data_IF_236092111785
#
_entry.id   IF_236092111785
#
_cell.length_a   1.000
_cell.length_b   1.000
_cell.length_c   1.000
_cell.angle_alpha   90.00
_cell.angle_beta   90.00
_cell.angle_gamma   90.00
#
_symmetry.space_group_name_H-M   'P 1'
#
loop_
_entity.id
_entity.type
_entity.pdbx_description
1 polymer ?
#
# COMPACT_ATOMS: atom_id res chain seq x y z
N UNK A 1 13.88 8.52 1.13
CA UNK A 1 13.75 9.43 -0.24
C UNK A 1 14.43 10.84 -0.02
N UNK A 2 14.79 11.45 -0.85
CA UNK A 2 15.28 12.66 -0.84
C UNK A 2 13.75 13.82 -0.94
N UNK A 3 13.47 15.01 -0.51
CA UNK A 3 12.55 16.01 -0.53
C UNK A 3 11.66 16.26 -2.23
N UNK A 4 12.83 16.15 -3.12
CA UNK A 4 12.58 16.21 -4.15
C UNK A 4 12.00 14.97 -5.04
N UNK A 5 12.38 13.78 -4.67
CA UNK A 5 11.88 12.43 -5.48
C UNK A 5 10.41 12.02 -4.68
N UNK A 6 10.14 12.93 -3.23
CA UNK A 6 9.04 13.00 -2.52
C UNK A 6 7.69 13.77 -3.42
N UNK A 7 8.02 14.96 -3.68
CA UNK A 7 7.55 15.79 -4.30
C UNK A 7 7.07 15.58 -5.73
N UNK A 8 7.99 14.59 -6.77
CA UNK A 8 7.97 13.88 -7.62
C UNK A 8 6.76 12.88 -7.53
N UNK A 9 6.83 12.00 -6.66
CA UNK A 9 6.07 10.90 -6.16
C UNK A 9 4.68 11.41 -6.14
N UNK A 10 4.21 12.12 -5.12
CA UNK A 10 3.00 13.00 -4.83
C UNK A 10 2.39 13.71 -6.16
N UNK A 11 3.50 14.35 -6.75
CA UNK A 11 2.73 14.64 -8.22
C UNK A 11 2.11 13.49 -9.41
N UNK A 12 3.13 12.56 -9.44
CA UNK A 12 2.84 11.96 -10.29
C UNK A 12 1.45 10.64 -9.78
N UNK A 13 1.55 10.79 -8.36
CA UNK A 13 0.08 10.01 -8.08
C UNK A 13 -0.92 10.59 -7.82
N UNK A 14 -1.35 12.12 -8.22
CA UNK A 14 -2.11 12.66 -8.44
C UNK A 14 -2.50 13.32 -9.67
N UNK A 15 -1.95 13.24 -10.50
CA UNK A 15 -1.58 12.64 -12.22
C UNK A 15 -2.34 12.10 -12.89
N UNK A 16 -1.73 10.59 -11.99
CA UNK A 16 -2.70 9.47 -12.24
C UNK A 16 -4.21 9.39 -11.96
N UNK A 17 -4.58 9.85 -10.76
CA UNK A 17 -5.57 9.98 -10.00
C UNK A 17 -6.88 11.11 -11.04
N UNK A 18 -6.09 12.21 -11.35
CA UNK A 18 -6.52 13.40 -11.97
C UNK A 18 -6.90 12.90 -13.47
N UNK A 19 -6.32 11.91 -14.21
CA UNK A 19 -6.64 11.76 -15.44
C UNK A 19 -7.26 10.23 -15.49
N UNK A 20 -7.85 9.45 -14.47
CA UNK A 20 -8.80 8.69 -14.08
C UNK A 20 -10.29 9.09 -14.23
N UNK A 21 -10.22 10.64 -13.55
CA UNK A 21 -11.46 11.53 -13.35
C UNK A 21 -11.54 11.70 -14.40
N UNK A 22 -10.99 12.64 -15.40
CA UNK A 22 -11.10 13.41 -16.36
C UNK A 22 -11.08 12.31 -17.73
N UNK A 23 -11.50 11.20 -17.41
CA UNK A 23 -11.71 10.07 -18.88
C UNK A 23 -12.80 9.62 -18.67
N UNK A 24 -13.47 10.06 -17.56
CA UNK A 24 -15.03 10.06 -17.19
C UNK A 24 -15.66 11.37 -17.27
N UNK A 25 -16.91 11.62 -18.07
CA UNK A 25 -17.44 12.71 -18.18
C UNK A 25 -18.43 13.14 -16.95
N UNK A 26 -18.76 12.89 -16.54
CA UNK A 26 -19.65 12.51 -15.14
C UNK A 26 -18.77 13.39 -13.93
N UNK A 27 -17.57 13.36 -13.97
CA UNK A 27 -16.59 13.74 -12.51
C UNK A 27 -15.73 15.34 -13.24
N UNK A 28 -15.54 15.73 -14.00
CA UNK A 28 -15.24 16.76 -14.40
C UNK A 28 -15.15 18.16 -14.40
N UNK A 29 -15.80 18.54 -13.46
CA UNK A 29 -16.37 20.35 -12.75
C UNK A 29 -15.63 19.91 -11.91
N UNK A 30 -15.77 19.32 -10.73
CA UNK A 30 -15.28 19.74 -9.62
C UNK A 30 -13.78 19.13 -9.62
N UNK A 31 -13.43 18.50 -10.48
CA UNK A 31 -11.62 18.25 -10.34
C UNK A 31 -10.74 19.11 -10.99
N UNK A 32 -11.70 20.15 -11.83
CA UNK A 32 -11.26 21.28 -12.41
C UNK A 32 -10.54 21.85 -10.83
N UNK A 33 -11.39 22.41 -9.99
CA UNK A 33 -11.09 23.09 -9.27
C UNK A 33 -9.81 22.70 -7.74
N UNK A 34 -9.86 21.42 -7.91
CA UNK A 34 -8.89 20.56 -7.19
C UNK A 34 -7.26 19.98 -7.97
N UNK A 35 -7.22 20.45 -9.47
CA UNK A 35 -5.94 20.60 -10.70
C UNK A 35 -5.32 21.73 -10.10
N UNK A 36 -6.16 23.00 -9.99
CA UNK A 36 -5.33 24.02 -9.75
C UNK A 36 -4.76 24.40 -8.34
N UNK A 37 -5.19 23.50 -7.49
CA UNK A 37 -5.03 23.64 -6.05
C UNK A 37 -3.46 22.54 -6.46
N UNK A 38 -3.26 21.69 -6.78
CA UNK A 38 -2.16 20.68 -7.07
C UNK A 38 -0.98 21.41 -7.84
N UNK A 39 -1.12 21.37 -8.91
CA UNK A 39 -0.44 22.30 -9.53
C UNK A 39 0.11 23.60 -8.70
N UNK A 40 -0.96 24.33 -8.32
CA UNK A 40 0.38 25.26 -7.39
C UNK A 40 0.89 24.48 -6.34
N UNK A 41 0.84 23.46 -5.70
CA UNK A 41 1.65 22.71 -4.66
C UNK A 41 3.04 22.10 -5.11
N UNK A 42 2.38 21.71 -6.54
CA UNK A 42 3.76 21.23 -7.22
C UNK A 42 5.06 22.30 -7.55
N UNK A 43 4.62 23.58 -8.19
CA UNK A 43 5.28 24.69 -8.75
C UNK A 43 5.23 25.47 -7.39
N UNK A 44 5.35 25.61 -6.36
CA UNK A 44 5.85 25.77 -5.14
C UNK A 44 6.66 24.97 -4.23
N UNK A 45 6.40 23.93 -4.81
CA UNK A 45 7.58 22.59 -4.57
C UNK A 45 6.85 22.60 -2.79
N UNK A 46 5.57 22.53 -2.51
CA UNK A 46 4.81 22.59 -1.41
C UNK A 46 5.14 20.85 -1.10
N UNK A 47 5.83 19.92 -0.55
CA UNK A 47 5.12 18.63 0.08
C UNK A 47 4.24 18.97 1.14
N UNK A 48 4.37 19.33 1.76
CA UNK A 48 3.43 19.51 3.17
C UNK A 48 1.51 19.35 2.06
N UNK A 49 1.94 20.32 1.33
CA UNK A 49 0.36 20.61 0.80
C UNK A 49 -0.06 19.13 -0.20
N UNK A 50 1.51 18.94 -0.87
CA UNK A 50 0.55 17.75 -1.86
C UNK A 50 0.50 16.51 -1.21
N UNK A 51 0.85 16.42 0.19
CA UNK A 51 0.46 15.06 0.80
C UNK A 51 -1.46 15.30 1.81
N UNK A 52 -1.47 16.62 1.79
CA UNK A 52 -2.68 16.92 1.90
C UNK A 52 -3.64 16.29 0.78
N UNK A 53 -3.33 16.81 -0.49
CA UNK A 53 -4.23 16.83 -1.34
C UNK A 53 -4.11 15.10 -2.14
N UNK A 54 -2.72 14.45 -1.61
CA UNK A 54 -2.81 12.89 -1.86
C UNK A 54 -3.90 12.27 -0.58
N UNK A 55 -3.99 12.72 0.86
CA UNK A 55 -4.70 12.15 1.54
C UNK A 55 -6.15 12.48 1.54
N UNK A 56 -6.36 13.49 0.61
CA UNK A 56 -8.38 13.47 0.25
C UNK A 56 -8.08 12.75 -0.85
N UNK A 57 -7.75 12.70 -2.17
CA UNK A 57 -7.64 11.63 -2.65
C UNK A 57 -7.50 10.61 -2.19
N UNK A 58 -6.47 9.73 -1.14
CA UNK A 58 -7.23 8.55 -0.66
C UNK A 58 -8.80 8.45 -0.04
N UNK A 59 -8.89 9.40 0.47
CA UNK A 59 -10.86 9.62 0.89
C UNK A 59 -11.39 9.08 -0.72
N UNK A 60 -11.13 9.71 -1.11
CA UNK A 60 -12.26 10.06 -2.16
C UNK A 60 -12.04 8.61 -3.13
N UNK A 61 -10.92 8.06 -3.60
CA UNK A 61 -10.80 6.22 -3.34
C UNK A 61 -11.68 5.46 -2.75
N UNK A 62 -11.70 5.59 -1.80
CA UNK A 62 -12.44 4.95 -0.62
C UNK A 62 -13.82 4.97 -1.09
N UNK A 63 -14.33 6.13 -1.27
CA UNK A 63 -15.88 6.28 -1.58
C UNK A 63 -16.14 5.54 -3.23
N UNK A 64 -15.12 5.29 -3.97
CA UNK A 64 -15.38 4.75 -5.27
C UNK A 64 -16.24 2.92 -4.88
N UNK A 65 -17.26 2.78 -6.03
CA UNK A 65 -17.20 1.44 -6.58
C UNK A 65 -16.21 0.95 -6.35
N UNK A 66 -16.04 -0.76 -5.77
CA UNK A 66 -14.93 -1.58 -5.80
C UNK A 66 -14.53 -1.80 -7.55
N UNK A 67 -15.19 -1.62 -8.53
CA UNK A 67 -14.17 -1.79 -9.71
C UNK A 67 -14.27 -0.54 -9.82
N UNK A 68 -14.15 0.30 -9.83
CA UNK A 68 -13.19 1.76 -10.54
C UNK A 68 -12.35 2.10 -9.24
N UNK A 69 -11.91 1.72 -8.54
CA UNK A 69 -10.84 1.32 -7.20
C UNK A 69 -10.32 0.55 -7.75
N UNK A 70 -10.51 -0.88 -8.06
CA UNK A 70 -9.31 -1.66 -8.88
C UNK A 70 -8.31 -1.56 -9.51
N UNK A 71 -9.74 -0.39 -11.22
CA UNK A 71 -9.35 -0.60 -12.20
C UNK A 71 -8.13 0.97 -11.72
N UNK A 72 -8.47 1.83 -10.63
CA UNK A 72 -7.55 3.20 -10.25
C UNK A 72 -5.66 2.53 -9.78
N UNK A 73 -6.70 1.63 -9.06
CA UNK A 73 -5.80 0.75 -8.04
C UNK A 73 -4.53 0.30 -9.56
N UNK A 74 -5.07 -0.49 -10.51
CA UNK A 74 -4.09 -1.30 -11.40
C UNK A 74 -3.27 -0.10 -12.18
N UNK A 75 -3.81 1.25 -12.32
CA UNK A 75 -3.21 1.70 -13.34
C UNK A 75 -1.96 3.03 -12.28
N UNK A 76 -2.24 3.19 -10.75
CA UNK A 76 -1.13 3.37 -10.16
C UNK A 76 -0.09 2.74 -10.41
N UNK A 77 -0.61 1.11 -9.80
CA UNK A 77 0.47 -0.06 -10.15
C UNK A 77 1.20 0.65 -10.97
N UNK A 78 0.60 0.44 -12.47
CA UNK A 78 0.76 0.41 -14.12
C UNK A 78 2.18 1.75 -14.14
N UNK A 79 1.67 2.65 -13.48
CA UNK A 79 2.17 4.37 -14.40
C UNK A 79 3.24 4.47 -13.37
N UNK A 80 2.98 4.41 -11.70
CA UNK A 80 4.00 4.91 -10.82
C UNK A 80 4.72 3.65 -9.92
N UNK A 81 4.35 2.46 -10.32
CA UNK A 81 4.49 1.22 -9.61
C UNK A 81 4.15 1.39 -7.86
N UNK A 82 3.07 1.77 -7.87
CA UNK A 82 2.43 2.05 -6.20
C UNK A 82 1.03 0.63 -6.82
N UNK A 83 2.07 -0.61 -5.71
CA UNK A 83 1.08 -1.91 -5.31
C UNK A 83 0.74 -1.67 -3.71
N UNK A 84 -0.53 -1.03 -3.80
CA UNK A 84 -1.07 -0.51 -2.15
C UNK A 84 -1.33 -1.87 -1.28
N UNK A 85 -1.79 -2.92 -2.20
CA UNK A 85 -2.25 -4.13 -0.90
C UNK A 85 -0.92 -4.92 -0.88
N UNK A 86 -0.03 -4.95 -1.98
CA UNK A 86 1.91 -4.99 -1.47
C UNK A 86 2.29 -4.56 -0.13
N UNK A 87 2.28 -3.25 -0.42
CA UNK A 87 2.92 -2.46 0.51
C UNK A 87 2.23 -2.51 1.83
N UNK A 88 0.81 -3.11 1.91
CA UNK A 88 -0.15 -3.24 3.31
C UNK A 88 0.39 -4.59 3.61
N UNK A 89 0.48 -5.71 2.47
CA UNK A 89 0.95 -7.01 3.25
C UNK A 89 2.30 -7.02 3.42
N UNK A 90 3.41 -6.40 2.86
CA UNK A 90 4.82 -6.24 3.28
C UNK A 90 4.93 -5.33 5.12
N UNK A 91 3.41 -4.10 5.38
CA UNK A 91 3.88 -3.30 6.50
C UNK A 91 3.35 -4.56 7.42
N UNK A 92 2.30 -5.65 6.68
CA UNK A 92 2.04 -6.33 8.28
C UNK A 92 3.07 -7.15 8.71
N UNK A 93 3.35 -7.51 7.37
CA UNK A 93 4.99 -8.78 7.94
C UNK A 93 5.65 -8.13 8.70
N UNK A 94 5.99 -7.08 8.22
CA UNK A 94 7.26 -6.04 9.43
C UNK A 94 6.66 -5.91 10.79
N UNK A 95 5.33 -5.93 10.77
CA UNK A 95 4.68 -5.91 12.01
C UNK A 95 5.11 -6.72 12.88
N UNK A 96 4.83 -8.12 12.13
CA UNK A 96 4.12 -9.44 12.84
C UNK A 96 6.19 -10.00 13.22
N UNK A 97 7.14 -9.76 12.86
CA UNK A 97 8.42 -9.86 12.83
C UNK A 97 9.18 -8.89 13.76
N UNK A 98 8.71 -8.08 13.53
CA UNK A 98 9.22 -6.52 14.74
C UNK A 98 8.43 -6.98 16.54
N UNK A 99 6.93 -7.72 16.17
CA UNK A 99 6.63 -7.89 17.68
C UNK A 99 6.90 -9.77 17.72
N UNK A 100 7.59 -10.32 16.97
CA UNK A 100 8.34 -11.24 17.19
C UNK A 100 6.98 -12.22 17.79
N UNK A 101 5.93 -12.17 17.51
CA UNK A 101 4.28 -12.99 17.09
C UNK A 101 3.32 -13.32 16.54
N UNK A 102 2.81 -13.96 16.20
CA UNK A 102 1.83 -14.19 15.64
C UNK A 102 0.31 -14.13 16.33
N UNK A 103 -0.56 -13.58 16.22
CA UNK A 103 -1.88 -13.09 17.03
C UNK A 103 -2.71 -13.74 17.00
N UNK A 104 -3.13 -14.24 15.52
CA UNK A 104 -4.48 -14.60 14.78
C UNK A 104 -4.20 -15.08 13.80
N UNK A 105 -4.85 -16.09 13.19
CA UNK A 105 -5.24 -16.64 12.15
C UNK A 105 -4.70 -16.20 10.68
N UNK A 106 -5.59 -14.97 11.04
CA UNK A 106 -4.73 -14.01 9.58
C UNK A 106 -3.78 -13.71 9.43
N UNK A 107 -2.86 -13.14 10.75
CA UNK A 107 -1.52 -13.00 10.69
C UNK A 107 -0.95 -14.55 10.22
N UNK A 108 -0.89 -15.24 10.83
CA UNK A 108 -0.73 -17.38 10.63
C UNK A 108 -0.54 -17.28 8.81
N UNK A 109 -1.68 -17.09 8.17
CA UNK A 109 -1.69 -17.15 6.69
C UNK A 109 -1.09 -16.33 6.07
N UNK A 110 -1.19 -14.98 6.68
CA UNK A 110 0.04 -14.08 6.04
C UNK A 110 1.79 -14.42 5.84
N UNK A 111 1.93 -15.30 6.79
CA UNK A 111 3.05 -15.07 7.20
C UNK A 111 3.95 -16.75 6.68
N UNK A 112 2.55 -17.80 6.48
CA UNK A 112 2.81 -18.99 5.68
C UNK A 112 3.06 -18.49 4.08
N UNK A 113 1.99 -17.91 3.94
CA UNK A 113 1.95 -16.86 2.20
C UNK A 113 2.94 -16.59 2.03
N UNK A 114 4.04 -15.77 2.93
CA UNK A 114 5.28 -15.18 2.69
C UNK A 114 6.58 -16.10 2.52
N UNK A 115 6.82 -17.52 3.93
CA UNK A 115 7.53 -18.17 3.97
C UNK A 115 7.44 -19.01 2.08
N UNK A 116 5.97 -19.34 2.00
CA UNK A 116 5.98 -19.95 0.54
C UNK A 116 6.52 -18.94 -0.78
N UNK A 117 6.14 -17.51 -0.92
CA UNK A 117 6.84 -17.46 -1.78
C UNK A 117 8.49 -16.99 -1.05
N UNK A 118 8.94 -17.15 -0.56
CA UNK A 118 10.49 -16.57 -0.35
C UNK A 118 11.30 -18.04 -0.17
N UNK A 119 10.84 -19.13 0.36
CA UNK A 119 11.64 -20.58 0.22
C UNK A 119 12.71 -20.98 -0.66
N UNK A 120 12.97 -20.75 -1.53
CA UNK A 120 13.09 -20.68 -2.91
C UNK A 120 14.44 -20.03 -3.28
N UNK A 121 14.64 -18.59 -2.04
CA UNK A 121 15.70 -17.67 -2.52
C UNK A 121 16.37 -18.04 -1.26
N UNK A 122 17.54 -18.72 -1.74
CA UNK A 122 18.88 -18.96 -0.18
C UNK A 122 19.32 -18.31 -0.42
N UNK A 123 19.36 -16.90 -0.64
CA UNK A 123 19.23 -15.49 0.03
C UNK A 123 18.81 -14.91 1.27
N UNK A 124 18.00 -15.80 1.31
CA UNK A 124 16.19 -15.74 2.33
C UNK A 124 16.63 -16.53 3.38
N UNK A 125 17.18 -17.41 3.26
CA UNK A 125 17.25 -18.56 3.91
C UNK A 125 17.21 -18.47 5.42
N UNK A 126 18.07 -17.40 6.15
CA UNK A 126 17.67 -17.13 7.44
C UNK A 126 16.28 -16.30 7.73
N UNK A 127 15.83 -15.74 7.07
CA UNK A 127 14.43 -15.36 6.87
C UNK A 127 13.16 -16.00 6.98
N UNK A 128 13.47 -17.07 6.04
CA UNK A 128 12.62 -18.54 6.18
C UNK A 128 12.75 -18.86 7.50
N UNK A 129 13.78 -19.40 8.12
CA UNK A 129 13.66 -20.17 9.22
C UNK A 129 13.18 -19.11 10.11
N UNK A 130 13.27 -17.69 10.04
CA UNK A 130 12.99 -16.91 11.63
C UNK A 130 10.92 -16.75 11.60
N UNK A 131 10.66 -16.72 10.14
CA UNK A 131 9.18 -16.90 9.82
C UNK A 131 8.68 -18.32 10.23
N UNK A 132 9.72 -19.26 9.72
CA UNK A 132 8.67 -20.57 10.23
C UNK A 132 8.98 -20.96 11.96
N UNK A 133 10.20 -20.33 12.73
CA UNK A 133 10.12 -20.24 13.77
C UNK A 133 8.66 -19.44 14.70
N UNK A 134 8.57 -18.24 14.25
CA UNK A 134 6.68 -17.60 14.73
C UNK A 134 6.02 -18.70 14.17
N UNK A 135 5.90 -19.45 13.07
CA UNK A 135 4.54 -20.10 12.65
C UNK A 135 4.58 -21.48 13.68
N UNK A 136 5.67 -21.93 13.40
CA UNK A 136 5.67 -23.32 14.87
C UNK A 136 5.35 -22.48 16.10
N UNK A 137 5.93 -21.50 16.73
CA UNK A 137 5.50 -21.32 18.12
C UNK A 137 3.87 -20.75 18.12
N UNK A 138 3.12 -20.20 16.99
CA UNK A 138 1.42 -20.20 17.37
C UNK A 138 1.39 -21.34 17.18
N UNK A 139 1.44 -22.47 16.39
CA UNK A 139 0.75 -23.56 16.65
C UNK A 139 0.93 -24.27 17.85
N UNK A 140 2.00 -24.19 18.50
CA UNK A 140 1.93 -24.76 19.65
C UNK A 140 1.30 -24.33 20.86
N UNK A 141 1.36 -23.19 20.61
CA UNK A 141 0.34 -22.32 21.46
C UNK A 141 -0.69 -22.16 21.34
N UNK A 142 -1.28 -23.12 20.52
CA UNK A 142 -2.99 -23.03 20.05
C UNK A 142 -3.02 -24.22 20.32
N UNK A 143 -2.56 -25.19 20.51
CA UNK A 143 -2.57 -26.78 21.04
C UNK A 143 -2.71 -26.76 22.24
N UNK A 144 -1.87 -26.50 22.97
CA UNK A 144 -2.35 -26.26 24.53
C UNK A 144 -3.46 -25.48 25.12
N UNK A 145 -4.03 -24.69 24.29
CA UNK A 145 -5.38 -24.07 24.47
C UNK A 145 -6.84 -25.08 24.49
N UNK A 146 -5.81 -25.78 23.49
CA UNK A 146 -7.14 -27.07 22.63
C UNK A 146 -7.35 -28.27 23.54
N UNK A 147 -6.43 -28.78 24.38
CA UNK A 147 -6.11 -29.57 25.46
C UNK A 147 -6.32 -29.07 26.87
#
# INVERSE_FOLDING_TARGET
MKEKDEIQYYWLRYKVFYNFFMEDEANSIAMGAFNAIAVNAYNSKSLKELKGINKEMNSFMNELPTEDKDKLRLRLKLEIGEDIEEEKRLRSIARVKKNGMIKNKKEYELILNEVERIYQDNNLKHEVDYLNNLLASFTLAHRRVSE
#
